data_IF_862407268706
#
_entry.id   IF_862407268706
#
_cell.length_a   1.000
_cell.length_b   1.000
_cell.length_c   1.000
_cell.angle_alpha   90.00
_cell.angle_beta   90.00
_cell.angle_gamma   90.00
#
_symmetry.space_group_name_H-M   'P 1'
#
loop_
_entity.id
_entity.type
_entity.pdbx_description
1 polymer ?
#
# COMPACT_ATOMS: atom_id res chain seq x y z
N UNK A 1 13.58 -18.92 -1.70
CA UNK A 1 12.74 -18.91 -2.81
C UNK A 1 13.05 -17.84 -4.05
N UNK A 2 13.88 -17.88 -4.83
CA UNK A 2 13.87 -16.46 -5.95
C UNK A 2 12.42 -16.32 -6.72
N UNK A 3 12.00 -15.46 -6.61
CA UNK A 3 10.72 -15.09 -7.17
C UNK A 3 11.51 -14.14 -8.57
N UNK A 4 11.84 -14.75 -9.40
CA UNK A 4 12.01 -14.60 -11.06
C UNK A 4 11.07 -13.28 -11.69
N UNK A 5 11.40 -12.36 -11.38
CA UNK A 5 10.51 -11.06 -12.21
C UNK A 5 10.79 -10.87 -13.49
N UNK A 6 9.80 -11.91 -13.81
CA UNK A 6 9.33 -11.73 -15.43
C UNK A 6 9.18 -10.31 -15.93
N UNK A 7 10.33 -9.47 -16.34
CA UNK A 7 9.81 -8.44 -16.50
C UNK A 7 9.36 -8.00 -17.88
N UNK A 8 7.84 -8.39 -17.98
CA UNK A 8 6.96 -8.36 -18.96
C UNK A 8 6.92 -6.98 -19.64
N UNK A 9 7.75 -6.51 -20.61
CA UNK A 9 7.33 -5.38 -21.73
C UNK A 9 6.22 -5.53 -21.63
N UNK A 10 5.63 -4.64 -21.07
CA UNK A 10 4.11 -3.99 -20.57
C UNK A 10 3.82 -3.02 -22.19
N UNK A 11 2.67 -2.65 -21.91
CA UNK A 11 2.42 -2.27 -23.21
C UNK A 11 3.09 -0.94 -23.09
N UNK A 12 3.50 -0.48 -22.55
CA UNK A 12 3.86 0.59 -21.84
C UNK A 12 5.60 1.05 -22.05
N UNK A 13 6.44 -0.13 -22.73
CA UNK A 13 7.87 0.09 -23.03
C UNK A 13 7.78 -0.38 -24.40
N UNK A 14 8.23 0.78 -25.43
CA UNK A 14 8.89 0.73 -26.56
C UNK A 14 10.11 0.08 -26.76
N UNK A 15 10.22 -0.83 -27.74
CA UNK A 15 11.29 -1.55 -28.27
C UNK A 15 12.43 -0.46 -28.82
N UNK A 16 13.50 -1.36 -28.50
CA UNK A 16 14.61 0.43 -29.14
C UNK A 16 14.83 0.53 -30.24
N UNK A 17 14.37 -0.91 -30.70
CA UNK A 17 14.88 -1.12 -32.42
C UNK A 17 13.72 -0.25 -33.03
N UNK A 18 12.04 -0.02 -32.17
CA UNK A 18 11.83 1.08 -33.15
C UNK A 18 11.61 2.01 -33.20
N UNK A 19 12.62 2.94 -32.48
CA UNK A 19 13.10 4.11 -32.38
C UNK A 19 14.20 4.42 -33.57
N UNK A 20 13.56 5.30 -34.27
CA UNK A 20 14.11 5.66 -35.73
C UNK A 20 15.51 6.74 -35.33
N UNK A 21 15.82 7.65 -34.20
CA UNK A 21 16.27 8.52 -34.04
C UNK A 21 17.11 8.32 -32.53
N UNK A 22 18.18 9.06 -32.31
CA UNK A 22 18.99 9.29 -31.30
C UNK A 22 18.16 9.98 -30.27
N UNK A 23 17.07 11.07 -30.78
CA UNK A 23 16.44 11.58 -30.03
C UNK A 23 15.08 10.90 -29.69
N UNK A 24 14.25 9.89 -30.81
CA UNK A 24 13.46 9.56 -30.36
C UNK A 24 13.97 8.28 -28.47
N UNK A 25 15.30 7.85 -28.76
CA UNK A 25 15.53 7.30 -28.13
C UNK A 25 15.92 7.75 -26.35
N UNK A 26 16.28 8.86 -26.57
CA UNK A 26 16.41 10.55 -25.80
C UNK A 26 15.12 10.43 -24.74
N UNK A 27 14.08 10.44 -25.92
CA UNK A 27 12.66 10.96 -25.45
C UNK A 27 12.14 9.39 -24.25
N UNK A 28 12.47 8.40 -25.10
CA UNK A 28 11.54 7.66 -24.63
C UNK A 28 12.32 6.86 -22.81
N UNK A 29 13.58 7.24 -23.15
CA UNK A 29 14.26 7.12 -21.74
C UNK A 29 14.06 7.89 -20.68
N UNK A 30 14.15 9.02 -21.44
CA UNK A 30 13.41 10.11 -20.06
C UNK A 30 11.74 10.10 -19.26
N UNK A 31 10.93 9.44 -20.15
CA UNK A 31 9.97 8.45 -20.01
C UNK A 31 9.55 7.77 -19.30
N UNK A 32 10.59 6.47 -19.32
CA UNK A 32 10.52 5.28 -18.69
C UNK A 32 11.54 5.41 -17.37
N UNK A 33 12.30 6.21 -17.13
CA UNK A 33 13.30 6.67 -16.01
C UNK A 33 12.01 7.75 -14.97
N UNK A 34 11.30 8.61 -15.87
CA UNK A 34 10.47 9.20 -15.09
C UNK A 34 9.75 7.96 -14.13
N UNK A 35 8.80 7.52 -15.59
CA UNK A 35 7.94 6.24 -14.94
C UNK A 35 8.55 5.66 -13.32
N UNK A 36 9.26 4.92 -13.77
CA UNK A 36 10.44 4.33 -12.51
C UNK A 36 10.82 4.42 -11.96
N UNK A 37 11.04 5.99 -11.47
CA UNK A 37 11.17 6.66 -10.33
C UNK A 37 9.11 6.76 -9.43
N UNK A 38 8.56 7.26 -10.18
CA UNK A 38 7.18 7.56 -9.50
C UNK A 38 6.74 5.95 -9.14
N UNK A 39 7.13 4.96 -10.11
CA UNK A 39 6.91 3.40 -9.28
C UNK A 39 7.56 2.91 -8.30
N UNK A 40 8.89 3.45 -8.17
CA UNK A 40 10.12 2.98 -7.00
C UNK A 40 9.31 3.92 -5.83
N UNK A 41 9.04 5.15 -5.92
CA UNK A 41 8.46 5.57 -4.60
C UNK A 41 7.17 5.08 -3.95
N UNK A 42 6.01 4.73 -4.94
CA UNK A 42 5.10 4.09 -4.50
C UNK A 42 5.18 2.91 -3.44
N UNK A 43 6.30 1.89 -4.62
CA UNK A 43 6.41 0.93 -3.70
C UNK A 43 7.14 1.10 -2.62
N UNK A 44 7.96 2.01 -2.20
CA UNK A 44 8.89 2.16 -0.94
C UNK A 44 7.64 2.89 0.04
N UNK A 45 6.65 3.77 -0.12
CA UNK A 45 5.31 3.75 0.29
C UNK A 45 4.55 2.82 0.56
N UNK A 46 4.32 2.13 -0.16
CA UNK A 46 3.49 0.87 -0.14
C UNK A 46 4.22 -0.63 1.51
N UNK A 47 5.71 -0.36 0.62
CA UNK A 47 6.71 -1.30 1.16
C UNK A 47 6.30 -0.28 2.97
N UNK A 48 6.43 0.52 3.19
CA UNK A 48 6.37 1.42 4.35
C UNK A 48 4.79 1.32 5.39
N UNK A 49 3.94 1.37 4.92
CA UNK A 49 2.54 1.09 5.06
C UNK A 49 2.49 -0.28 5.90
N UNK A 50 3.03 -1.56 4.95
CA UNK A 50 2.97 -3.10 4.83
C UNK A 50 3.33 -2.84 6.07
N UNK A 51 4.69 -2.62 6.57
CA UNK A 51 5.83 -2.71 7.52
C UNK A 51 4.88 -2.30 9.02
N UNK A 52 3.65 -0.78 8.67
CA UNK A 52 3.49 -0.42 9.92
C UNK A 52 2.01 -1.00 10.07
N UNK A 53 1.70 -1.77 9.25
CA UNK A 53 -0.10 -2.63 9.22
C UNK A 53 0.55 -3.89 10.03
N UNK A 54 1.63 -4.49 9.27
CA UNK A 54 1.90 -5.63 9.89
C UNK A 54 2.55 -5.34 12.29
N UNK A 55 3.36 -4.58 11.71
CA UNK A 55 3.60 -4.26 13.72
C UNK A 55 2.23 -3.56 14.17
N UNK A 56 1.17 -3.39 13.66
CA UNK A 56 0.39 -2.73 14.14
C UNK A 56 -1.15 -4.61 14.45
N UNK A 57 -0.48 -5.52 13.72
CA UNK A 57 -1.18 -6.48 13.92
C UNK A 57 -1.00 -7.09 14.52
N UNK A 58 0.60 -7.28 14.69
CA UNK A 58 1.23 -8.25 15.93
C UNK A 58 1.11 -7.29 16.79
N UNK A 59 0.92 -6.30 17.35
CA UNK A 59 0.69 -5.50 18.31
C UNK A 59 -0.66 -6.14 19.22
N UNK A 60 -1.50 -6.05 17.93
CA UNK A 60 -3.25 -6.27 18.49
C UNK A 60 -3.21 -8.12 18.78
N UNK A 61 -2.70 -8.85 18.40
CA UNK A 61 -2.56 -10.04 18.40
C UNK A 61 -1.94 -10.57 19.65
N UNK A 62 -0.71 -10.14 19.99
CA UNK A 62 0.13 -10.05 21.37
C UNK A 62 -0.78 -9.88 22.64
N UNK A 63 -1.58 -8.29 22.19
CA UNK A 63 -2.36 -8.49 23.57
C UNK A 63 -3.80 -8.88 23.91
N UNK A 64 -4.16 -9.38 23.01
CA UNK A 64 -5.51 -10.46 22.27
C UNK A 64 -5.15 -11.78 23.37
N UNK A 65 -3.72 -12.14 22.84
CA UNK A 65 -3.65 -13.34 23.49
C UNK A 65 -3.16 -13.09 25.56
N UNK A 66 -2.84 -12.33 25.79
CA UNK A 66 -3.41 -11.62 27.37
C UNK A 66 -4.15 -11.46 27.57
N UNK A 67 -5.65 -11.45 26.89
CA UNK A 67 -6.92 -11.29 27.48
C UNK A 67 -6.53 -9.44 27.97
N UNK A 68 -5.52 -8.75 27.57
CA UNK A 68 -5.55 -7.25 28.04
C UNK A 68 -6.60 -6.20 26.72
N UNK A 69 -7.81 -6.35 26.88
CA UNK A 69 -8.85 -5.49 26.05
C UNK A 69 -8.22 -3.66 25.92
N UNK A 70 -7.63 -3.12 27.23
CA UNK A 70 -7.33 -1.72 27.28
C UNK A 70 -5.89 -1.63 26.34
N UNK A 71 -5.52 -2.48 26.83
CA UNK A 71 -3.98 -2.92 25.57
C UNK A 71 -4.44 -2.86 24.30
N UNK A 72 -5.32 -3.26 23.80
CA UNK A 72 -5.96 -3.76 22.56
C UNK A 72 -6.68 -2.52 21.85
N UNK A 73 -7.14 -1.92 23.00
CA UNK A 73 -7.63 -0.64 22.47
C UNK A 73 -6.89 0.66 22.37
N UNK A 74 -5.87 0.13 23.00
CA UNK A 74 -4.53 1.58 22.86
C UNK A 74 -3.63 0.83 21.83
N UNK A 75 -3.84 -0.06 21.34
CA UNK A 75 -3.13 -0.33 19.96
C UNK A 75 -3.77 0.34 18.61
N UNK A 76 -5.51 0.23 18.90
CA UNK A 76 -6.04 0.15 17.68
C UNK A 76 -6.15 2.43 17.54
N UNK A 77 -6.10 3.00 18.64
CA UNK A 77 -6.12 4.10 18.77
C UNK A 77 -4.70 5.01 18.37
N UNK A 78 -3.66 4.06 18.79
CA UNK A 78 -2.93 4.60 18.02
C UNK A 78 -2.06 4.50 16.28
N UNK A 79 -2.46 3.22 16.76
CA UNK A 79 -2.87 2.86 14.79
C UNK A 79 -4.12 3.76 13.67
N UNK A 80 -5.14 4.09 13.99
CA UNK A 80 -5.82 4.89 13.77
C UNK A 80 -5.59 6.50 14.19
N UNK A 81 -4.87 6.91 15.09
CA UNK A 81 -4.86 8.56 15.27
C UNK A 81 -4.07 9.07 14.43
N UNK A 82 -3.12 8.13 13.75
CA UNK A 82 -2.20 8.71 12.46
C UNK A 82 -3.03 8.60 10.90
N UNK A 83 -4.20 7.84 10.89
CA UNK A 83 -4.98 7.55 9.33
C UNK A 83 -6.55 7.62 9.78
N UNK A 84 -7.29 9.22 9.64
CA UNK A 84 -8.03 9.89 9.90
C UNK A 84 -9.05 9.11 9.07
N UNK A 85 -8.58 9.10 7.47
CA UNK A 85 -10.02 8.29 6.60
C UNK A 85 -10.01 7.20 6.88
N UNK A 86 -9.05 6.13 7.74
CA UNK A 86 -9.82 4.74 7.74
C UNK A 86 -10.32 5.06 9.11
N UNK A 87 -9.90 5.34 10.36
CA UNK A 87 -11.07 5.71 11.08
C UNK A 87 -12.32 6.32 10.53
N UNK A 88 -12.52 7.34 9.83
CA UNK A 88 -13.74 7.33 9.34
C UNK A 88 -14.63 6.89 8.44
N UNK A 89 -14.06 6.04 7.95
CA UNK A 89 -14.62 4.50 6.95
C UNK A 89 -14.76 3.02 7.92
N UNK A 90 -13.91 3.18 8.97
CA UNK A 90 -14.64 2.04 9.96
C UNK A 90 -16.05 2.36 10.91
N UNK A 91 -15.87 3.89 11.34
CA UNK A 91 -16.89 4.62 12.09
C UNK A 91 -18.15 4.19 11.40
N UNK A 92 -18.20 4.85 9.95
CA UNK A 92 -19.23 4.61 8.87
C UNK A 92 -20.02 3.12 8.69
N UNK A 93 -18.93 2.19 8.74
CA UNK A 93 -19.37 0.78 8.25
C UNK A 93 -20.03 0.43 9.59
N UNK A 94 -19.29 0.55 10.67
CA UNK A 94 -20.17 0.31 12.01
C UNK A 94 -21.50 0.72 12.26
N UNK A 95 -21.68 1.93 11.81
CA UNK A 95 -22.99 2.72 11.67
C UNK A 95 -24.32 1.63 10.65
N UNK A 96 -23.15 1.24 9.54
CA UNK A 96 -24.15 0.74 8.92
C UNK A 96 -24.71 -0.44 9.44
N UNK A 97 -23.95 -1.04 10.18
CA UNK A 97 -23.91 -2.67 10.71
C UNK A 97 -24.89 -2.54 11.63
N UNK A 98 -24.82 -1.31 12.27
CA UNK A 98 -25.60 -1.58 13.65
C UNK A 98 -27.73 -1.61 13.26
N UNK A 99 -27.59 -0.34 12.34
CA UNK A 99 -28.93 -0.29 11.22
C UNK A 99 -29.16 -1.65 11.15
N UNK A 100 -28.58 -2.23 10.26
CA UNK A 100 -29.11 -3.37 9.83
C UNK A 100 -29.32 -4.85 10.80
N UNK A 101 -28.90 -4.71 11.88
CA UNK A 101 -29.18 -5.18 12.90
C UNK A 101 -30.60 -5.23 13.45
N UNK A 102 -30.75 -3.55 13.84
CA UNK A 102 -32.30 -3.60 14.35
C UNK A 102 -33.43 -3.34 13.42
N UNK A 103 -33.10 -4.23 12.35
CA UNK A 103 -34.46 -4.68 11.55
C UNK A 103 -34.98 -5.99 11.03
#
# INVERSE_FOLDING_TARGET
MTIEALVMIGPTITHPEKLNTIEDLRRELHRVNTELVEQSMLMAKLNATGIQMAGFIEGVLKQHIRSDADAVAACCDTYLGTRERLREKLEEAIESDAIRTTH
#
